data_IF_489229250747
#
_entry.id   IF_489229250747
#
_cell.length_a   1.000
_cell.length_b   1.000
_cell.length_c   1.000
_cell.angle_alpha   90.00
_cell.angle_beta   90.00
_cell.angle_gamma   90.00
#
_symmetry.space_group_name_H-M   'P 1'
#
loop_
_entity.id
_entity.type
_entity.pdbx_description
1 polymer ?
#
# COMPACT_ATOMS: atom_id res chain seq x y z
N UNK A 1 30.57 -19.74 0.44
CA UNK A 1 30.08 -19.12 -0.68
C UNK A 1 28.02 -19.95 -0.37
N UNK A 2 28.95 -21.09 -0.03
CA UNK A 2 27.73 -22.24 -0.26
C UNK A 2 26.21 -21.62 1.01
N UNK A 3 26.72 -21.03 2.10
CA UNK A 3 25.51 -20.89 2.73
C UNK A 3 24.78 -19.19 2.18
N UNK A 4 25.33 -18.71 1.03
CA UNK A 4 24.50 -17.74 1.23
C UNK A 4 23.81 -17.84 -0.17
N UNK A 5 24.06 -18.83 -1.03
CA UNK A 5 23.34 -19.65 -2.20
C UNK A 5 22.11 -20.24 -1.32
N UNK A 6 22.28 -21.12 -0.30
CA UNK A 6 20.97 -21.99 0.70
C UNK A 6 20.43 -20.98 1.17
N UNK A 7 20.35 -20.00 1.64
CA UNK A 7 19.69 -18.20 2.40
C UNK A 7 18.67 -18.34 1.14
N UNK A 8 19.77 -17.49 -0.35
CA UNK A 8 18.99 -17.56 -1.40
C UNK A 8 18.20 -17.99 -2.06
N UNK A 9 18.57 -19.76 -2.28
CA UNK A 9 17.41 -20.64 -3.17
C UNK A 9 16.33 -20.97 -1.99
N UNK A 10 16.36 -20.32 -0.40
CA UNK A 10 15.30 -20.66 0.46
C UNK A 10 14.29 -19.31 0.49
N UNK A 11 14.96 -18.42 -0.05
CA UNK A 11 14.33 -17.61 -0.14
C UNK A 11 13.38 -17.07 -1.46
N UNK A 12 13.96 -17.41 -2.54
CA UNK A 12 13.17 -17.68 -3.63
C UNK A 12 12.30 -18.25 -3.56
N UNK A 13 12.44 -20.24 -2.78
CA UNK A 13 11.28 -21.32 -3.14
C UNK A 13 10.22 -20.50 -2.59
N UNK A 14 10.30 -19.74 -1.48
CA UNK A 14 8.80 -19.06 -0.28
C UNK A 14 8.31 -18.04 -1.29
N UNK A 15 9.27 -17.47 -2.38
CA UNK A 15 8.69 -15.84 -2.83
C UNK A 15 7.49 -17.08 -3.94
N UNK A 16 8.01 -17.99 -4.59
CA UNK A 16 7.95 -18.59 -5.71
C UNK A 16 6.37 -18.92 -5.18
N UNK A 17 6.61 -20.23 -4.31
CA UNK A 17 5.87 -20.74 -3.04
C UNK A 17 4.34 -19.71 -3.11
N UNK A 18 4.58 -18.78 -2.76
CA UNK A 18 3.80 -17.50 -2.56
C UNK A 18 3.09 -16.93 -3.93
N UNK A 19 3.88 -16.86 -4.62
CA UNK A 19 2.85 -16.21 -5.57
C UNK A 19 2.42 -16.93 -6.22
N UNK A 20 2.79 -18.45 -6.79
CA UNK A 20 1.94 -19.72 -7.57
C UNK A 20 0.78 -19.74 -6.49
N UNK A 21 0.34 -19.94 -4.84
CA UNK A 21 -0.08 -20.35 -4.41
C UNK A 21 -1.60 -18.85 -4.37
N UNK A 22 -1.48 -17.53 -5.36
CA UNK A 22 -1.98 -16.22 -5.57
C UNK A 22 -3.66 -16.68 -6.38
N UNK A 23 -4.93 -16.31 -5.63
CA UNK A 23 -5.88 -15.85 -6.04
C UNK A 23 -5.97 -15.52 -8.36
N UNK A 24 -6.06 -16.27 -9.07
CA UNK A 24 -6.08 -15.92 -10.48
C UNK A 24 -6.74 -14.49 -10.62
N UNK A 25 -7.84 -14.38 -9.87
CA UNK A 25 -9.01 -13.43 -10.09
C UNK A 25 -8.67 -11.77 -10.10
N UNK A 26 -7.57 -12.06 -9.29
CA UNK A 26 -7.31 -10.80 -9.09
C UNK A 26 -5.70 -10.20 -9.23
N UNK A 27 -4.98 -11.23 -10.07
CA UNK A 27 -3.71 -10.82 -10.20
C UNK A 27 -3.95 -9.72 -11.17
N UNK A 28 -4.65 -9.48 -12.64
CA UNK A 28 -4.49 -8.13 -13.35
C UNK A 28 -4.98 -6.61 -12.31
N UNK A 29 -5.28 -7.26 -10.70
CA UNK A 29 -5.58 -5.96 -10.07
C UNK A 29 -4.61 -4.80 -10.34
N UNK A 30 -4.75 -3.54 -9.98
CA UNK A 30 -4.06 -2.28 -9.72
C UNK A 30 -2.90 -2.71 -8.35
N UNK A 31 -1.91 -2.85 -8.26
CA UNK A 31 -0.76 -3.14 -6.98
C UNK A 31 -0.51 -4.30 -6.86
N UNK A 32 -1.23 -5.62 -6.95
CA UNK A 32 -1.39 -6.80 -7.24
C UNK A 32 -0.26 -7.86 -8.09
N UNK A 33 0.34 -7.48 -8.92
CA UNK A 33 1.27 -8.68 -9.91
C UNK A 33 2.64 -8.75 -8.94
N UNK A 34 2.76 -8.25 -8.34
CA UNK A 34 4.25 -8.33 -7.18
C UNK A 34 4.29 -7.18 -5.87
N UNK A 35 3.81 -7.67 -4.99
CA UNK A 35 4.50 -7.32 -3.87
C UNK A 35 5.36 -5.94 -3.49
N UNK A 36 6.50 -6.28 -4.21
CA UNK A 36 7.53 -4.94 -4.81
C UNK A 36 6.74 -3.38 -4.87
N UNK A 37 5.62 -3.00 -5.48
CA UNK A 37 5.26 -2.15 -5.74
C UNK A 37 4.71 -1.23 -4.63
N UNK A 38 3.86 -2.42 -4.30
CA UNK A 38 3.00 -1.65 -2.81
C UNK A 38 4.33 -1.53 -1.41
N UNK A 39 5.37 -2.27 -1.24
CA UNK A 39 6.28 -2.27 -0.43
C UNK A 39 7.06 -0.59 -0.86
N UNK A 40 7.20 -0.40 -1.89
CA UNK A 40 7.87 0.84 -2.41
C UNK A 40 6.88 2.09 -2.53
N UNK A 41 5.82 1.85 -2.16
CA UNK A 41 4.73 2.88 -1.49
C UNK A 41 4.49 3.16 0.01
N UNK A 42 4.66 1.63 0.43
CA UNK A 42 4.92 1.88 1.77
C UNK A 42 6.09 2.73 2.45
N UNK A 43 7.29 2.73 1.59
CA UNK A 43 8.70 3.19 2.42
C UNK A 43 8.83 4.52 1.40
N UNK A 44 8.24 5.08 0.31
CA UNK A 44 7.87 6.63 0.31
C UNK A 44 7.08 7.21 0.66
N UNK A 45 6.01 6.26 1.07
CA UNK A 45 5.22 7.11 2.90
C UNK A 45 5.79 7.24 3.69
N UNK A 46 6.53 6.54 4.37
CA UNK A 46 7.50 6.56 5.81
C UNK A 46 8.84 7.76 5.49
N UNK A 47 9.06 7.88 3.95
CA UNK A 47 9.97 8.83 4.15
C UNK A 47 9.51 10.28 3.78
N UNK A 48 8.15 10.24 3.28
CA UNK A 48 7.70 11.55 3.36
C UNK A 48 7.04 11.99 4.86
N UNK A 49 6.61 10.71 5.64
CA UNK A 49 6.08 11.20 6.68
C UNK A 49 7.73 11.62 8.23
N UNK A 50 8.73 11.07 7.22
CA UNK A 50 10.06 11.46 7.89
C UNK A 50 10.58 12.90 7.55
N UNK A 51 10.34 13.06 6.41
CA UNK A 51 10.63 14.39 5.48
C UNK A 51 9.62 15.55 6.41
N UNK A 52 8.44 15.30 6.03
CA UNK A 52 7.60 16.08 6.22
C UNK A 52 7.61 17.11 7.38
N UNK A 53 7.69 17.13 8.59
CA UNK A 53 8.08 18.06 9.59
C UNK A 53 8.91 18.54 9.84
N UNK A 54 10.46 18.02 8.85
CA UNK A 54 11.47 18.75 8.85
C UNK A 54 11.23 19.89 7.85
N UNK A 55 10.68 19.92 6.92
CA UNK A 55 10.16 20.20 5.67
C UNK A 55 9.24 22.04 6.04
N UNK A 56 8.27 21.13 7.06
CA UNK A 56 7.20 22.39 7.54
C UNK A 56 7.65 23.29 8.62
N UNK A 57 8.68 22.79 9.39
CA UNK A 57 9.32 23.54 10.22
C UNK A 57 9.49 25.14 10.35
N UNK A 58 9.92 25.68 9.07
CA UNK A 58 10.07 27.10 9.05
C UNK A 58 8.70 27.42 8.10
N UNK A 59 7.56 26.59 7.73
CA UNK A 59 6.47 27.27 7.28
C UNK A 59 5.08 27.07 7.93
N UNK A 60 4.09 28.25 7.13
CA UNK A 60 2.99 28.32 8.18
C UNK A 60 1.65 26.96 7.75
N UNK A 61 0.99 26.57 8.87
CA UNK A 61 0.02 25.51 8.57
C UNK A 61 -0.48 25.81 7.25
N UNK A 62 -1.17 25.04 6.20
CA UNK A 62 -1.69 24.73 5.39
C UNK A 62 -2.58 24.71 5.51
N UNK A 63 -3.75 25.84 4.77
CA UNK A 63 -5.09 25.65 5.40
C UNK A 63 -5.97 24.67 4.60
N UNK A 64 -6.03 23.41 4.35
CA UNK A 64 -6.77 22.23 4.11
C UNK A 64 -8.31 21.85 3.90
N UNK A 65 -9.09 22.58 5.06
CA UNK A 65 -10.10 23.02 6.11
C UNK A 65 -11.47 22.12 4.48
N UNK A 66 -11.17 22.92 3.02
CA UNK A 66 -12.22 22.44 2.48
C UNK A 66 -11.72 21.00 1.34
N UNK A 67 -10.45 21.00 1.30
CA UNK A 67 -9.90 19.77 0.84
C UNK A 67 -10.53 18.66 2.08
N UNK A 68 -10.36 18.54 2.90
CA UNK A 68 -10.41 17.84 3.90
C UNK A 68 -11.88 17.34 4.38
N UNK A 69 -12.52 18.66 4.27
CA UNK A 69 -14.61 17.64 4.24
C UNK A 69 -14.58 17.50 2.90
N UNK A 70 -14.55 17.57 1.90
CA UNK A 70 -14.12 16.34 0.62
C UNK A 70 -13.90 15.19 0.86
N UNK A 71 -12.50 15.31 1.10
CA UNK A 71 -11.91 13.85 1.54
C UNK A 71 -13.03 13.05 2.52
N UNK A 72 -13.04 13.42 3.77
CA UNK A 72 -14.05 12.81 4.64
C UNK A 72 -15.43 12.50 3.90
N UNK A 73 -16.05 13.38 3.19
CA UNK A 73 -17.32 13.07 2.52
C UNK A 73 -17.07 11.71 1.19
N UNK A 74 -16.12 11.79 0.66
CA UNK A 74 -15.85 10.56 -0.60
C UNK A 74 -15.64 9.85 0.39
N UNK A 75 -14.74 9.43 1.34
CA UNK A 75 -14.17 8.23 2.69
C UNK A 75 -15.49 7.38 2.89
N UNK A 76 -16.85 8.50 3.37
CA UNK A 76 -17.72 8.22 3.83
C UNK A 76 -18.72 7.10 3.06
N UNK A 77 -19.11 8.14 1.51
CA UNK A 77 -19.62 7.00 0.32
C UNK A 77 -19.02 6.19 -0.13
N UNK A 78 -17.71 6.09 0.07
CA UNK A 78 -16.43 4.59 -0.64
C UNK A 78 -16.91 3.41 0.47
N UNK A 79 -16.76 3.59 1.86
CA UNK A 79 -17.32 2.84 2.87
C UNK A 79 -18.62 2.12 2.98
N UNK A 80 -19.86 3.56 2.91
CA UNK A 80 -20.60 2.89 2.29
C UNK A 80 -21.18 1.97 1.26
N UNK A 81 -20.41 2.03 -0.05
CA UNK A 81 -20.91 1.20 -0.55
C UNK A 81 -20.28 -0.05 -0.76
N UNK A 82 -18.59 0.00 -0.57
CA UNK A 82 -18.33 -1.00 0.24
C UNK A 82 -18.93 -1.77 1.44
N UNK A 83 -19.44 -1.33 2.38
CA UNK A 83 -20.61 -1.84 3.42
C UNK A 83 -21.75 -2.96 2.38
N UNK A 84 -21.88 -2.06 1.56
CA UNK A 84 -23.28 -2.32 0.57
C UNK A 84 -23.22 -3.53 0.05
N UNK A 85 -21.97 -3.18 -0.77
CA UNK A 85 -21.58 -4.84 -1.74
C UNK A 85 -20.82 -6.14 -0.83
N UNK A 86 -20.70 -5.95 0.76
CA UNK A 86 -20.30 -6.74 1.07
C UNK A 86 -21.68 -7.33 1.79
N UNK A 87 -22.73 -6.73 2.03
CA UNK A 87 -23.58 -7.03 1.99
C UNK A 87 -25.08 -7.94 1.76
N UNK A 88 -24.74 -7.26 0.22
CA UNK A 88 -25.40 -7.69 -0.81
C UNK A 88 -24.83 -9.27 -1.36
N UNK A 89 -23.17 -9.42 -1.64
CA UNK A 89 -22.50 -10.19 -2.35
C UNK A 89 -22.70 -11.95 -0.97
#
# INVERSE_FOLDING_TARGET
MDLLSSYWEGAKARYETAMNNGDPRVADWFLMDSPFPTLALCLAYLGMCYAGPRMMANREPFQLRPVIIVYNLVMVLVSAYMCYEVVKS
#
